data_IF_913097667305
#
_entry.id   IF_913097667305
#
_cell.length_a   1.000
_cell.length_b   1.000
_cell.length_c   1.000
_cell.angle_alpha   90.00
_cell.angle_beta   90.00
_cell.angle_gamma   90.00
#
_symmetry.space_group_name_H-M   'P 1'
#
loop_
_entity.id
_entity.type
_entity.pdbx_description
1 polymer ?
#
# COMPACT_ATOMS: atom_id res chain seq x y z
N UNK A 1 15.58 -62.11 2.18
CA UNK A 1 17.45 -62.49 1.77
C UNK A 1 17.00 -62.20 0.24
N UNK A 2 16.41 -60.37 -0.76
CA UNK A 2 18.25 -60.19 -1.23
C UNK A 2 17.31 -58.90 -1.38
N UNK A 3 18.31 -57.90 -0.61
CA UNK A 3 18.58 -56.44 -0.95
C UNK A 3 19.42 -56.74 -2.54
N UNK A 4 19.04 -55.87 -3.34
CA UNK A 4 19.90 -55.10 -4.37
C UNK A 4 19.13 -53.69 -4.58
N UNK A 5 19.86 -52.63 -3.65
CA UNK A 5 20.12 -51.53 -3.59
C UNK A 5 21.34 -51.16 -5.05
N UNK A 6 20.70 -50.48 -5.82
CA UNK A 6 21.34 -50.02 -7.08
C UNK A 6 20.27 -48.59 -7.01
N UNK A 7 20.66 -46.84 -6.15
CA UNK A 7 21.97 -46.46 -6.11
C UNK A 7 22.19 -46.17 -7.72
N UNK A 8 21.31 -45.04 -8.81
CA UNK A 8 21.60 -44.51 -9.37
C UNK A 8 21.02 -43.09 -9.07
N UNK A 9 22.09 -42.05 -8.47
CA UNK A 9 21.48 -40.96 -8.34
C UNK A 9 21.52 -40.24 -9.87
N UNK A 10 20.74 -39.71 -10.08
CA UNK A 10 20.40 -38.80 -11.00
C UNK A 10 20.52 -37.63 -10.11
N UNK A 11 21.62 -36.48 -10.66
CA UNK A 11 21.93 -35.38 -9.67
C UNK A 11 20.74 -34.35 -10.65
N UNK A 12 19.38 -33.86 -9.86
CA UNK A 12 18.80 -32.96 -10.09
C UNK A 12 19.65 -31.35 -9.96
N UNK A 13 20.14 -30.89 -11.14
CA UNK A 13 20.64 -29.31 -10.63
C UNK A 13 20.03 -28.39 -9.77
N UNK A 14 20.26 -28.19 -8.63
CA UNK A 14 20.10 -26.95 -7.72
C UNK A 14 20.60 -25.84 -8.53
N UNK A 15 19.82 -25.02 -9.69
CA UNK A 15 19.66 -23.77 -9.83
C UNK A 15 19.71 -22.71 -8.78
N UNK A 16 21.35 -22.58 -7.89
CA UNK A 16 20.88 -21.44 -6.70
C UNK A 16 20.94 -20.07 -7.58
N UNK A 17 19.91 -19.77 -7.89
CA UNK A 17 19.78 -18.24 -8.53
C UNK A 17 20.25 -17.36 -7.03
N UNK A 18 21.28 -16.41 -7.28
CA UNK A 18 21.70 -15.83 -6.68
C UNK A 18 20.93 -14.41 -6.86
N UNK A 19 19.95 -13.99 -6.20
CA UNK A 19 19.11 -12.94 -5.47
C UNK A 19 20.11 -11.57 -5.32
N UNK A 20 20.24 -10.81 -6.40
CA UNK A 20 21.05 -9.41 -5.71
C UNK A 20 20.51 -8.54 -4.10
N UNK A 21 20.96 -8.96 -3.38
CA UNK A 21 20.51 -8.07 -2.09
C UNK A 21 20.67 -6.06 -2.28
N UNK A 22 19.45 -5.66 -2.75
CA UNK A 22 19.78 -4.33 -3.23
C UNK A 22 19.70 -3.72 -1.51
N UNK A 23 20.75 -2.99 -1.10
CA UNK A 23 20.63 -2.50 -0.01
C UNK A 23 20.16 -1.46 -0.28
N UNK A 24 18.71 -0.64 0.34
CA UNK A 24 18.52 0.78 -0.34
C UNK A 24 18.35 1.15 1.47
N UNK A 25 19.47 2.09 1.14
CA UNK A 25 20.01 2.85 2.59
C UNK A 25 18.41 4.12 2.91
N UNK A 26 18.30 3.45 4.27
CA UNK A 26 17.72 4.56 4.87
C UNK A 26 17.83 5.66 4.94
N UNK A 27 17.40 6.64 5.06
CA UNK A 27 17.53 7.90 5.52
C UNK A 27 17.18 7.96 6.77
N UNK A 28 18.31 7.88 8.03
CA UNK A 28 18.09 8.30 9.07
C UNK A 28 17.33 9.73 9.16
N UNK A 29 16.25 10.10 9.46
CA UNK A 29 16.24 11.10 10.00
C UNK A 29 14.88 10.93 11.19
N UNK A 30 15.67 10.75 12.62
CA UNK A 30 15.28 11.22 13.97
C UNK A 30 14.10 12.52 13.92
N UNK A 31 13.06 12.90 13.76
CA UNK A 31 12.48 13.90 14.51
C UNK A 31 10.87 13.63 14.17
N UNK A 32 10.28 13.92 15.28
CA UNK A 32 8.61 14.16 15.18
C UNK A 32 8.04 12.86 14.79
N UNK A 33 7.50 12.41 16.19
CA UNK A 33 6.10 12.06 16.43
C UNK A 33 4.71 12.47 14.79
N UNK A 34 4.93 11.84 13.99
CA UNK A 34 3.91 11.69 12.57
C UNK A 34 3.67 10.21 12.49
N UNK A 35 2.48 10.19 12.84
CA UNK A 35 2.35 8.75 12.57
C UNK A 35 1.95 8.48 10.98
N UNK A 36 3.51 7.89 10.71
CA UNK A 36 3.95 7.28 9.18
C UNK A 36 2.56 5.66 8.72
N UNK A 37 1.76 6.40 8.62
CA UNK A 37 1.09 5.29 7.46
C UNK A 37 1.98 4.75 6.38
N UNK A 38 2.59 3.80 6.79
CA UNK A 38 3.71 2.91 5.81
C UNK A 38 2.96 2.95 4.53
N UNK A 39 3.70 3.47 3.53
CA UNK A 39 2.88 3.55 1.90
C UNK A 39 3.40 2.32 1.32
N UNK A 40 3.04 0.90 1.73
CA UNK A 40 3.77 0.13 0.64
C UNK A 40 3.35 0.17 -0.96
N UNK A 41 4.48 0.56 -1.64
CA UNK A 41 3.95 1.20 -3.03
C UNK A 41 5.17 -0.58 -4.02
N UNK A 42 3.75 -0.95 -3.89
CA UNK A 42 3.91 -1.97 -5.38
C UNK A 42 4.17 -1.88 -6.49
N UNK A 43 5.23 -2.33 -7.49
CA UNK A 43 5.64 -2.03 -8.39
C UNK A 43 4.53 -2.57 -9.88
N UNK A 44 3.89 -3.49 -9.69
CA UNK A 44 2.75 -3.71 -10.32
C UNK A 44 1.69 -2.90 -10.02
N UNK A 45 1.56 -1.56 -9.20
CA UNK A 45 0.25 -1.12 -8.83
C UNK A 45 0.91 0.99 -9.29
N UNK A 46 1.81 0.70 -10.15
CA UNK A 46 2.21 2.07 -10.49
C UNK A 46 1.15 2.09 -11.89
N UNK A 47 0.81 3.46 -11.31
CA UNK A 47 -0.28 3.46 -12.22
C UNK A 47 -2.08 3.90 -11.59
N UNK A 48 -2.19 3.09 -11.12
CA UNK A 48 -3.92 3.04 -10.06
C UNK A 48 -3.76 4.35 -9.34
N UNK A 49 -4.78 5.27 -9.60
CA UNK A 49 -5.19 6.24 -8.99
C UNK A 49 -6.01 5.81 -7.42
N UNK A 50 -5.54 5.48 -6.52
CA UNK A 50 -5.94 4.71 -5.24
C UNK A 50 -5.23 4.98 -3.96
N UNK A 51 -6.20 4.84 -2.58
CA UNK A 51 -5.59 5.12 -1.43
C UNK A 51 -5.60 3.80 -0.74
N UNK A 52 -4.69 3.53 -0.39
CA UNK A 52 -3.99 2.34 0.50
C UNK A 52 -4.48 2.26 1.70
N UNK A 53 -5.20 1.11 2.53
CA UNK A 53 -4.97 0.90 4.04
C UNK A 53 -5.08 -0.84 3.91
N UNK A 54 -4.84 -1.07 5.24
CA UNK A 54 -4.09 -2.36 5.13
C UNK A 54 -4.15 -3.28 3.84
N UNK A 55 -3.26 -3.05 3.45
CA UNK A 55 -3.21 -3.66 2.19
C UNK A 55 -4.00 -4.17 1.11
N UNK A 56 -5.28 -2.79 1.35
CA UNK A 56 -6.79 -2.65 0.51
C UNK A 56 -6.47 -1.19 -0.33
N UNK A 57 -6.73 -1.49 -1.55
CA UNK A 57 -6.81 -0.28 -2.27
C UNK A 57 -8.35 0.66 -2.50
N UNK A 58 -8.70 2.28 -1.93
CA UNK A 58 -9.52 2.62 -1.69
C UNK A 58 -9.93 3.39 -3.31
N UNK A 59 -10.51 3.71 -4.32
CA UNK A 59 -11.15 4.71 -5.08
C UNK A 59 -11.36 5.96 -4.67
N UNK A 60 -11.40 7.21 -5.51
CA UNK A 60 -11.85 8.18 -4.63
C UNK A 60 -13.52 7.88 -4.53
N UNK A 61 -13.03 9.10 -3.11
CA UNK A 61 -14.87 9.24 -2.67
C UNK A 61 -14.73 8.10 -2.00
N UNK A 62 -13.91 7.21 -1.46
CA UNK A 62 -14.66 5.93 -0.74
C UNK A 62 -13.77 6.52 0.93
N UNK A 63 -14.61 6.35 1.72
CA UNK A 63 -14.73 6.76 3.30
C UNK A 63 -14.52 5.50 4.05
N UNK A 64 -13.23 5.55 4.63
CA UNK A 64 -12.86 4.87 6.15
C UNK A 64 -13.14 5.63 6.84
N UNK A 65 -13.31 4.45 8.17
CA UNK A 65 -13.31 4.53 9.42
C UNK A 65 -11.88 3.87 10.05
N UNK A 66 -11.23 4.40 11.12
CA UNK A 66 -9.89 4.40 11.83
C UNK A 66 -9.82 5.04 12.71
N UNK A 67 -10.60 3.98 13.89
CA UNK A 67 -10.64 4.05 15.09
C UNK A 67 -11.90 5.39 15.26
N UNK A 68 -12.12 6.11 15.85
CA UNK A 68 -12.99 7.56 16.16
C UNK A 68 -12.90 8.06 15.15
N UNK A 69 -12.02 8.32 14.34
CA UNK A 69 -11.91 9.14 12.44
C UNK A 69 -12.46 8.44 11.41
N UNK A 70 -13.21 9.86 10.96
CA UNK A 70 -13.49 9.44 9.36
C UNK A 70 -12.20 9.86 8.34
N UNK A 71 -12.00 9.01 7.38
CA UNK A 71 -11.00 9.58 6.32
C UNK A 71 -12.27 9.63 5.08
N UNK A 72 -11.95 10.10 3.86
CA UNK A 72 -12.71 10.12 2.55
C UNK A 72 -10.72 10.38 1.59
N UNK A 73 -11.04 9.32 0.64
CA UNK A 73 -10.07 8.82 -0.66
C UNK A 73 -10.24 10.71 -1.09
N UNK A 74 -9.25 11.27 -1.52
CA UNK A 74 -9.52 12.55 -2.20
C UNK A 74 -7.93 12.62 -3.11
N UNK A 75 -8.85 13.52 -4.51
CA UNK A 75 -7.45 14.10 -4.83
C UNK A 75 -6.19 14.81 -4.30
N UNK A 76 -4.94 14.64 -4.11
CA UNK A 76 -4.26 15.06 -3.65
C UNK A 76 -4.05 16.74 -3.42
N UNK A 77 -4.31 17.24 -4.96
CA UNK A 77 -3.78 18.58 -5.32
C UNK A 77 -5.84 19.17 -6.17
N UNK A 78 -6.56 19.86 -5.55
CA UNK A 78 -7.37 20.33 -5.98
C UNK A 78 -7.36 20.87 -7.71
N UNK A 79 -6.32 21.59 -8.22
CA UNK A 79 -6.05 21.67 -9.45
C UNK A 79 -5.61 20.65 -10.21
N UNK A 80 -5.52 19.56 -10.26
CA UNK A 80 -4.84 17.99 -10.89
C UNK A 80 -5.97 17.03 -10.42
N UNK A 81 -6.44 17.20 -12.26
CA UNK A 81 -7.42 15.95 -11.98
C UNK A 81 -7.25 14.57 -12.32
N UNK A 82 -6.05 14.18 -12.64
CA UNK A 82 -5.18 13.04 -12.88
C UNK A 82 -4.52 12.38 -12.21
N UNK A 83 -4.17 13.60 -11.33
CA UNK A 83 -2.73 13.49 -9.76
C UNK A 83 -3.46 12.06 -8.85
N UNK A 84 -2.58 11.85 -8.34
CA UNK A 84 -1.95 10.84 -7.17
C UNK A 84 -4.03 10.98 -6.23
N UNK A 85 -3.99 10.12 -5.30
CA UNK A 85 -5.11 10.27 -4.30
C UNK A 85 -4.45 10.21 -2.65
N UNK A 86 -5.08 10.75 -1.92
CA UNK A 86 -4.96 10.68 -0.15
C UNK A 86 -6.27 10.36 0.25
N UNK A 87 -5.84 9.65 1.89
CA UNK A 87 -6.03 10.44 2.84
C UNK A 87 -6.42 11.68 3.05
N UNK A 88 -8.09 12.47 3.27
CA UNK A 88 -8.04 13.40 4.17
C UNK A 88 -9.27 12.98 5.30
N UNK A 89 -9.05 13.83 6.38
CA UNK A 89 -9.93 13.91 7.39
C UNK A 89 -11.97 14.27 6.69
N UNK A 90 -12.27 13.43 6.94
CA UNK A 90 -13.60 13.28 6.81
C UNK A 90 -14.45 13.99 8.19
N UNK A 91 -15.17 15.02 7.95
CA UNK A 91 -15.66 15.46 8.56
C UNK A 91 -17.13 15.54 7.70
N UNK A 92 -18.41 14.93 8.39
CA UNK A 92 -19.53 14.71 7.23
C UNK A 92 -19.98 16.53 7.27
N UNK A 93 -20.21 17.11 6.17
CA UNK A 93 -20.66 18.66 6.11
C UNK A 93 -22.39 18.58 7.07
N UNK A 94 -22.16 18.40 8.37
CA UNK A 94 -23.95 18.95 8.33
C UNK A 94 -24.31 20.14 7.18
N UNK A 95 -25.33 19.74 6.61
CA UNK A 95 -25.95 20.30 5.43
C UNK A 95 -26.64 21.34 6.54
N UNK A 96 -26.16 22.82 6.09
CA UNK A 96 -26.80 23.90 6.92
C UNK A 96 -28.09 24.13 5.97
N UNK A 97 -29.52 23.87 6.73
CA UNK A 97 -30.60 24.18 5.86
C UNK A 97 -30.77 24.97 5.06
N UNK A 98 -31.15 24.86 4.07
CA UNK A 98 -31.00 25.85 2.70
C UNK A 98 -32.53 26.62 3.56
N UNK A 99 -32.01 28.19 3.67
CA UNK A 99 -32.97 28.98 4.06
C UNK A 99 -34.27 29.41 3.33
N UNK A 100 -35.16 28.71 2.59
CA UNK A 100 -36.12 28.91 1.75
C UNK A 100 -36.88 29.98 2.16
N UNK A 101 -36.51 30.91 1.19
CA UNK A 101 -36.84 32.20 1.72
C UNK A 101 -38.51 32.29 0.69
#
# INVERSE_FOLDING_TARGET
MKSKICMLSLLLCVASGAQAEKVVGLPSQSDATKAVIGIGVDANQVGKRVCYYQDQAYSLGAILQVGEHYLICQAANKFETNGSLLWEPYTPQQTKPANKR
#
